data_IF_959442597167
#
_entry.id   IF_959442597167
#
_cell.length_a   1.000
_cell.length_b   1.000
_cell.length_c   1.000
_cell.angle_alpha   90.00
_cell.angle_beta   90.00
_cell.angle_gamma   90.00
#
_symmetry.space_group_name_H-M   'P 1'
#
loop_
_entity.id
_entity.type
_entity.pdbx_description
1 polymer ?
#
# COMPACT_ATOMS: atom_id res chain seq x y z
N UNK A 1 10.31 -10.03 20.08
CA UNK A 1 10.37 -8.92 21.53
C UNK A 1 11.30 -7.48 20.58
N UNK A 2 10.67 -6.49 21.75
CA UNK A 2 10.92 -5.25 20.94
C UNK A 2 12.18 -5.31 21.21
N UNK A 3 12.81 -4.78 19.96
CA UNK A 3 14.19 -4.18 19.95
C UNK A 3 14.55 -2.58 20.46
N UNK A 4 15.42 -1.90 21.52
CA UNK A 4 15.84 -0.75 22.19
C UNK A 4 16.73 -0.10 21.39
N UNK A 5 16.29 1.42 20.73
CA UNK A 5 16.81 2.01 20.10
C UNK A 5 16.80 3.64 20.72
N UNK A 6 17.60 3.25 21.77
CA UNK A 6 18.29 4.30 23.08
C UNK A 6 17.22 4.15 24.00
N UNK A 7 16.44 5.16 24.36
CA UNK A 7 14.79 4.80 25.34
C UNK A 7 13.80 4.60 24.88
N UNK A 8 13.90 4.04 23.64
CA UNK A 8 12.85 4.15 22.56
C UNK A 8 12.28 2.30 22.68
N UNK A 9 11.38 1.95 22.94
CA UNK A 9 10.71 0.72 22.65
C UNK A 9 10.41 0.38 21.46
N UNK A 10 10.98 -0.36 20.30
CA UNK A 10 10.27 -0.63 18.97
C UNK A 10 9.84 -1.61 18.42
N UNK A 11 8.47 -1.79 18.50
CA UNK A 11 7.63 -3.66 18.50
C UNK A 11 7.72 -3.39 17.01
N UNK A 12 7.44 -4.98 16.43
CA UNK A 12 7.30 -5.33 15.17
C UNK A 12 5.98 -4.94 14.89
N UNK A 13 5.41 -5.04 13.87
CA UNK A 13 4.01 -5.10 13.28
C UNK A 13 3.47 -5.96 14.04
N UNK A 14 2.26 -5.59 14.95
CA UNK A 14 1.22 -6.74 15.53
C UNK A 14 1.96 -7.58 16.72
N UNK A 15 3.18 -7.33 17.07
CA UNK A 15 3.67 -7.35 18.40
C UNK A 15 2.96 -6.84 19.88
N UNK A 16 2.31 -7.86 21.28
CA UNK A 16 1.33 -7.37 22.01
C UNK A 16 2.05 -6.26 22.90
N UNK A 17 1.58 -4.75 22.45
CA UNK A 17 2.80 -3.59 23.01
C UNK A 17 2.94 -2.66 21.95
N UNK A 18 2.62 -2.87 20.73
CA UNK A 18 2.57 -2.24 19.62
C UNK A 18 1.29 -1.43 19.31
N UNK A 19 0.25 -1.31 20.10
CA UNK A 19 -1.05 -0.41 19.67
C UNK A 19 -1.68 -0.93 18.42
N UNK A 20 -1.13 -1.38 17.44
CA UNK A 20 -1.53 -1.93 16.47
C UNK A 20 -2.24 -3.48 16.35
N UNK A 21 -3.25 -3.67 16.71
CA UNK A 21 -3.65 -5.17 16.47
C UNK A 21 -3.69 -5.53 15.38
N UNK A 22 -3.39 -7.10 14.61
CA UNK A 22 -3.11 -7.09 13.28
C UNK A 22 -4.36 -7.63 12.95
N UNK A 23 -5.00 -7.57 11.94
CA UNK A 23 -6.06 -8.25 11.36
C UNK A 23 -6.09 -9.90 11.29
N UNK A 24 -7.13 -10.29 11.43
CA UNK A 24 -6.97 -12.09 11.76
C UNK A 24 -5.91 -12.30 10.39
N UNK A 25 -5.79 -11.87 9.16
CA UNK A 25 -5.19 -12.54 8.32
C UNK A 25 -4.29 -12.42 8.05
N UNK A 26 -3.13 -12.94 8.05
CA UNK A 26 -1.80 -12.87 7.61
C UNK A 26 -0.75 -11.56 7.80
N UNK A 27 0.12 -11.77 8.52
CA UNK A 27 1.37 -10.65 8.39
C UNK A 27 1.91 -10.16 7.55
N UNK A 28 1.94 -9.45 6.92
CA UNK A 28 2.45 -9.41 5.28
C UNK A 28 3.69 -8.34 5.81
N UNK A 29 5.06 -8.88 5.76
CA UNK A 29 6.48 -7.94 5.96
C UNK A 29 6.49 -7.45 4.41
N UNK A 30 6.86 -5.79 4.32
CA UNK A 30 7.42 -5.01 3.66
C UNK A 30 8.84 -5.34 2.90
N UNK A 31 9.24 -5.78 4.00
CA UNK A 31 11.18 -6.04 3.37
C UNK A 31 11.27 -7.04 2.99
N UNK A 32 10.51 -8.54 3.53
CA UNK A 32 10.66 -9.65 2.79
C UNK A 32 10.33 -9.72 1.52
N UNK A 33 8.57 -9.19 1.21
CA UNK A 33 8.26 -8.96 0.14
C UNK A 33 8.42 -8.55 -0.91
N UNK A 34 9.88 -7.35 -0.72
CA UNK A 34 10.28 -6.19 -1.85
C UNK A 34 11.60 -7.18 -1.75
N UNK A 35 12.28 -7.95 -1.02
CA UNK A 35 13.46 -8.91 -1.18
C UNK A 35 12.86 -9.91 -2.47
N UNK A 36 11.87 -10.54 -2.39
CA UNK A 36 11.22 -11.35 -3.32
C UNK A 36 11.11 -10.99 -4.52
N UNK A 37 10.08 -9.94 -4.86
CA UNK A 37 9.95 -9.28 -5.63
C UNK A 37 11.03 -8.80 -6.44
N UNK A 38 12.14 -8.30 -5.67
CA UNK A 38 13.47 -8.14 -6.54
C UNK A 38 14.14 -9.22 -7.08
N UNK A 39 14.55 -10.26 -6.35
CA UNK A 39 14.63 -11.26 -7.01
C UNK A 39 14.28 -12.31 -7.60
N UNK A 40 12.55 -12.14 -8.23
CA UNK A 40 12.39 -12.78 -8.83
C UNK A 40 11.79 -11.83 -10.01
N UNK A 41 12.37 -10.66 -10.20
CA UNK A 41 12.17 -9.47 -10.85
C UNK A 41 10.52 -9.72 -11.36
N UNK A 42 9.72 -10.08 -10.22
CA UNK A 42 8.19 -9.46 -10.95
C UNK A 42 7.67 -8.28 -9.69
N UNK A 43 6.62 -8.11 -10.13
CA UNK A 43 6.05 -6.75 -9.76
C UNK A 43 5.19 -7.64 -8.26
N UNK A 44 5.07 -6.66 -7.31
CA UNK A 44 3.88 -7.03 -6.27
C UNK A 44 2.90 -7.11 -6.47
N UNK A 45 2.01 -8.20 -5.80
CA UNK A 45 0.62 -7.99 -6.49
C UNK A 45 0.10 -8.64 -5.33
N UNK A 46 -0.94 -7.55 -4.14
CA UNK A 46 -1.81 -8.06 -2.71
C UNK A 46 -2.54 -9.08 -2.99
N UNK A 47 -2.64 -10.39 -2.47
CA UNK A 47 -3.92 -11.39 -2.47
C UNK A 47 -4.97 -10.44 -1.34
N UNK A 48 -4.83 -10.01 -0.58
CA UNK A 48 -5.71 -9.34 0.02
C UNK A 48 -6.27 -8.14 -0.24
N UNK A 49 -5.79 -7.60 -1.40
CA UNK A 49 -6.62 -6.31 -2.18
C UNK A 49 -6.08 -6.38 -3.75
N UNK A 50 -7.06 -7.75 -4.17
CA UNK A 50 -7.17 -7.80 -5.67
C UNK A 50 -7.05 -6.40 -6.65
N UNK A 51 -6.70 -6.32 -7.69
CA UNK A 51 -6.95 -5.50 -8.71
C UNK A 51 -8.26 -5.42 -9.51
N UNK A 52 -9.75 -5.66 -8.88
CA UNK A 52 -10.53 -5.87 -9.51
C UNK A 52 -11.31 -4.81 -8.96
N UNK A 53 -12.98 -5.24 -9.25
CA UNK A 53 -14.36 -4.02 -9.00
C UNK A 53 -15.01 -4.68 -7.09
N UNK A 54 -14.21 -5.91 -7.10
CA UNK A 54 -14.89 -5.61 -6.05
C UNK A 54 -14.02 -5.42 -4.54
N UNK A 55 -12.85 -4.58 -5.02
CA UNK A 55 -11.77 -3.97 -3.74
C UNK A 55 -12.78 -2.54 -4.03
N UNK A 56 -13.23 -1.89 -4.82
CA UNK A 56 -13.68 -0.81 -5.02
C UNK A 56 -15.07 -0.60 -4.25
N UNK A 57 -16.02 -1.58 -4.30
CA UNK A 57 -17.07 -1.43 -4.23
C UNK A 57 -17.87 -2.75 -3.35
N UNK A 58 -18.55 -2.18 -2.38
CA UNK A 58 -18.78 -3.15 -1.55
C UNK A 58 -20.65 -3.87 -1.62
N UNK A 59 -21.20 -3.10 -2.64
CA UNK A 59 -22.82 -4.07 -3.69
C UNK A 59 -23.14 -2.74 -4.91
N UNK A 60 -22.79 -2.74 -5.69
CA UNK A 60 -23.90 -2.78 -6.88
C UNK A 60 -23.69 -3.23 -8.34
N UNK A 61 -25.16 -3.33 -9.00
CA UNK A 61 -25.12 -3.72 -10.34
C UNK A 61 -24.29 -3.03 -11.36
N UNK A 62 -24.49 -1.86 -11.16
CA UNK A 62 -23.83 -0.73 -11.71
C UNK A 62 -22.97 0.29 -11.97
N UNK A 63 -21.63 -0.47 -12.10
CA UNK A 63 -20.43 0.47 -11.61
C UNK A 63 -19.86 0.35 -13.46
N UNK A 64 -19.13 2.01 -13.66
CA UNK A 64 -18.06 2.12 -14.10
C UNK A 64 -17.55 1.15 -14.55
N UNK A 65 -16.71 1.03 -16.03
CA UNK A 65 -15.83 -0.02 -15.95
C UNK A 65 -14.17 0.48 -15.58
N UNK A 66 -13.41 -0.03 -14.13
CA UNK A 66 -12.65 0.93 -14.00
C UNK A 66 -11.34 -0.02 -14.23
N UNK A 67 -10.12 0.39 -14.58
CA UNK A 67 -9.16 -0.11 -15.35
C UNK A 67 -7.90 0.32 -13.77
N UNK A 68 -6.80 -0.47 -13.41
CA UNK A 68 -6.22 -0.36 -12.55
C UNK A 68 -4.94 -0.29 -13.07
N UNK A 69 -4.36 0.54 -13.16
CA UNK A 69 -2.96 1.28 -13.51
C UNK A 69 -2.55 1.61 -12.46
N UNK A 70 -0.75 0.88 -12.53
CA UNK A 70 0.73 1.34 -12.30
C UNK A 70 0.99 2.68 -12.53
N UNK A 71 2.01 3.40 -11.63
CA UNK A 71 2.28 5.11 -12.52
C UNK A 71 3.44 4.79 -13.20
N UNK A 72 3.67 3.90 -13.33
CA UNK A 72 4.73 4.02 -14.71
C UNK A 72 3.94 3.35 -16.13
N UNK A 73 2.41 2.69 -16.29
CA UNK A 73 1.84 3.12 -17.08
C UNK A 73 0.83 4.37 -17.38
N UNK A 74 1.09 5.38 -16.20
CA UNK A 74 0.11 6.93 -16.43
C UNK A 74 1.44 7.73 -16.78
N UNK A 75 2.55 7.94 -16.24
CA UNK A 75 3.17 9.07 -16.68
C UNK A 75 5.07 8.10 -16.61
N UNK A 76 5.91 8.33 -17.67
CA UNK A 76 6.99 8.45 -17.57
C UNK A 76 7.70 9.06 -16.30
N UNK A 77 8.90 7.76 -16.00
CA UNK A 77 9.51 8.56 -14.69
C UNK A 77 9.09 8.71 -13.59
N UNK A 78 7.61 7.81 -13.13
CA UNK A 78 6.79 8.21 -12.23
C UNK A 78 7.75 8.35 -10.35
N UNK A 79 7.08 9.45 -9.75
CA UNK A 79 8.03 9.87 -8.66
C UNK A 79 7.09 9.76 -7.64
N UNK A 80 7.99 9.10 -6.26
CA UNK A 80 6.28 9.30 -4.92
C UNK A 80 6.51 10.38 -4.25
N UNK A 81 7.54 11.31 -4.12
CA UNK A 81 7.67 12.57 -3.62
C UNK A 81 8.43 13.32 -4.07
N UNK A 82 8.15 14.89 -4.88
CA UNK A 82 8.65 15.98 -5.71
C UNK A 82 8.93 16.79 -4.51
N UNK A 83 10.86 17.15 -4.09
CA UNK A 83 10.91 18.03 -3.21
C UNK A 83 10.05 17.78 -1.73
N UNK A 84 10.07 17.22 -1.36
CA UNK A 84 9.35 16.64 0.10
C UNK A 84 7.63 16.23 -0.34
N UNK A 85 6.68 16.10 0.94
CA UNK A 85 5.36 15.82 0.69
C UNK A 85 4.83 17.29 1.59
N UNK A 86 3.81 17.86 0.69
CA UNK A 86 3.10 19.19 1.02
C UNK A 86 1.81 18.95 0.86
N UNK A 87 0.97 19.36 1.35
CA UNK A 87 -0.63 19.70 1.62
C UNK A 87 -0.58 19.46 0.23
N UNK A 88 -0.54 20.51 -0.43
CA UNK A 88 -1.03 20.79 -1.56
C UNK A 88 -0.33 19.53 -2.96
N UNK A 89 0.48 18.83 -2.78
CA UNK A 89 0.64 17.27 -3.65
C UNK A 89 -0.97 16.23 -3.65
N UNK A 90 -1.56 16.52 -2.83
CA UNK A 90 -2.94 15.76 -2.72
C UNK A 90 -3.77 16.67 -3.42
N UNK A 91 -4.75 16.49 -4.79
CA UNK A 91 -5.50 16.61 -5.10
C UNK A 91 -6.55 15.34 -5.21
N UNK A 92 -7.80 15.85 -4.66
CA UNK A 92 -9.09 14.76 -4.44
C UNK A 92 -9.08 14.40 -6.23
N UNK A 93 -9.59 12.97 -6.69
CA UNK A 93 -10.02 12.73 -8.10
C UNK A 93 -11.31 13.01 -8.19
N UNK A 94 -12.13 12.55 -8.94
CA UNK A 94 -13.48 12.95 -9.25
C UNK A 94 -14.41 12.06 -8.43
N UNK A 95 -14.17 11.22 -7.98
CA UNK A 95 -14.66 9.91 -7.40
C UNK A 95 -14.56 10.05 -5.75
N UNK A 96 -13.82 11.21 -5.06
CA UNK A 96 -13.65 11.17 -3.49
C UNK A 96 -13.32 10.11 -2.95
N UNK A 97 -12.69 8.83 -3.61
CA UNK A 97 -12.36 7.83 -2.63
C UNK A 97 -10.35 7.53 -3.72
N UNK A 98 -9.76 8.71 -2.70
CA UNK A 98 -8.28 8.23 -3.39
C UNK A 98 -8.01 6.82 -2.69
N UNK A 99 -8.46 5.90 -2.92
CA UNK A 99 -7.02 4.82 -3.02
C UNK A 99 -5.71 4.60 -3.76
N UNK A 100 -5.13 5.05 -3.47
CA UNK A 100 -4.05 5.10 -4.10
C UNK A 100 -3.16 4.28 -3.64
N UNK A 101 -2.78 3.15 -4.73
CA UNK A 101 -1.65 1.95 -5.01
C UNK A 101 -1.02 2.59 -4.19
N UNK A 102 -0.39 2.43 -3.23
CA UNK A 102 0.96 3.19 -2.74
C UNK A 102 1.92 1.80 -3.17
N UNK A 103 2.46 1.54 -4.11
CA UNK A 103 3.64 0.20 -4.26
C UNK A 103 4.79 0.82 -3.36
N UNK A 104 4.99 0.60 -2.38
CA UNK A 104 6.49 0.56 -1.97
C UNK A 104 7.22 -0.49 -2.32
N UNK A 105 8.25 0.08 -3.74
CA UNK A 105 9.10 -0.94 -4.50
C UNK A 105 10.08 -0.55 -2.84
#
# INVERSE_FOLDING_TARGET
MPYKKGKLLIYNFGEKGSDVKPRPSIVQDYVELKVQCLSTGSLFEDPLFPADNSTLFYSKPNQPSFTWKRPGEICNNPKFFVSGASRFDVQQGGLGIIRYRLVIL
#
